data_IF_216350198776
#
_entry.id   IF_216350198776
#
_cell.length_a   1.000
_cell.length_b   1.000
_cell.length_c   1.000
_cell.angle_alpha   90.00
_cell.angle_beta   90.00
_cell.angle_gamma   90.00
#
_symmetry.space_group_name_H-M   'P 1'
#
loop_
_entity.id
_entity.type
_entity.pdbx_description
1 polymer ?
#
# COMPACT_ATOMS: atom_id res chain seq x y z
N UNK A 1 -21.39 -20.46 -22.88
CA UNK A 1 -20.77 -20.04 -21.08
C UNK A 1 -20.38 -18.50 -20.60
N UNK A 2 -20.53 -18.39 -19.85
CA UNK A 2 -20.33 -16.70 -19.75
C UNK A 2 -18.51 -16.26 -19.28
N UNK A 3 -18.44 -15.79 -20.36
CA UNK A 3 -17.04 -15.26 -20.50
C UNK A 3 -16.97 -14.54 -19.34
N UNK A 4 -15.95 -14.54 -18.34
CA UNK A 4 -15.63 -13.23 -16.83
C UNK A 4 -15.20 -12.10 -17.53
N UNK A 5 -16.16 -11.21 -17.68
CA UNK A 5 -15.93 -9.75 -17.65
C UNK A 5 -15.43 -8.92 -17.12
N UNK A 6 -13.64 -9.13 -17.50
CA UNK A 6 -12.93 -8.40 -16.19
C UNK A 6 -12.44 -6.93 -16.91
N UNK A 7 -12.60 -5.83 -15.95
CA UNK A 7 -12.05 -4.60 -16.19
C UNK A 7 -10.94 -4.75 -15.91
N UNK A 8 -9.62 -4.80 -16.96
CA UNK A 8 -8.66 -5.10 -16.38
C UNK A 8 -7.85 -3.27 -16.31
N UNK A 9 -9.12 -2.26 -16.79
CA UNK A 9 -8.35 -0.99 -16.92
C UNK A 9 -8.66 -0.83 -15.37
N UNK A 10 -9.70 -0.82 -14.97
CA UNK A 10 -9.90 -0.63 -13.21
C UNK A 10 -9.13 -1.60 -12.51
N UNK A 11 -8.38 -2.74 -12.85
CA UNK A 11 -7.37 -3.29 -11.70
C UNK A 11 -6.55 -2.74 -11.40
N UNK A 12 -5.84 -2.41 -13.21
CA UNK A 12 -4.79 -1.59 -13.11
C UNK A 12 -4.78 -0.36 -12.35
N UNK A 13 -5.74 0.83 -12.56
CA UNK A 13 -6.08 1.97 -12.07
C UNK A 13 -5.95 1.71 -9.89
N UNK A 14 -6.56 0.46 -9.65
CA UNK A 14 -6.35 0.10 -8.77
C UNK A 14 -5.34 -0.20 -7.88
N UNK A 15 -3.88 -1.07 -8.49
CA UNK A 15 -3.36 -1.29 -8.47
C UNK A 15 -2.00 0.02 -8.51
N UNK A 16 -2.15 1.10 -9.48
CA UNK A 16 -1.66 2.22 -9.53
C UNK A 16 -1.71 3.35 -8.37
N UNK A 17 -3.44 3.44 -7.69
CA UNK A 17 -3.75 3.94 -6.59
C UNK A 17 -2.70 3.56 -5.52
N UNK A 18 -2.44 2.23 -5.34
CA UNK A 18 -1.80 1.86 -4.26
C UNK A 18 -0.61 1.71 -4.22
N UNK A 19 -0.16 1.63 -5.31
CA UNK A 19 0.97 2.37 -5.40
C UNK A 19 1.89 4.17 -4.73
N UNK A 20 0.66 4.75 -5.58
CA UNK A 20 0.46 5.86 -5.00
C UNK A 20 0.54 6.36 -3.71
N UNK A 21 -0.92 5.55 -2.81
CA UNK A 21 -0.66 5.83 -1.60
C UNK A 21 0.54 5.72 -1.00
N UNK A 22 1.19 4.20 -1.13
CA UNK A 22 2.29 3.44 -0.78
C UNK A 22 3.79 4.95 -0.39
N UNK A 23 4.05 5.67 -2.04
CA UNK A 23 4.47 6.73 -1.83
C UNK A 23 4.20 7.82 -1.11
N UNK A 24 2.99 8.23 -1.50
CA UNK A 24 2.35 9.01 -0.27
C UNK A 24 2.89 9.13 1.48
N UNK A 25 2.73 7.48 1.93
CA UNK A 25 3.05 7.34 3.23
C UNK A 25 4.64 7.40 2.82
N UNK A 26 5.48 6.87 2.28
CA UNK A 26 6.38 7.12 2.76
C UNK A 26 7.15 8.46 2.83
N UNK A 27 6.41 9.17 1.98
CA UNK A 27 6.83 11.00 1.92
C UNK A 27 6.55 11.17 3.43
N UNK A 28 5.47 10.88 3.96
CA UNK A 28 4.68 11.67 5.07
C UNK A 28 5.37 10.90 6.79
N UNK A 29 6.19 9.89 6.10
CA UNK A 29 6.77 8.53 7.02
C UNK A 29 8.20 9.61 7.36
N UNK A 30 8.74 10.36 6.37
CA UNK A 30 9.87 11.24 5.99
C UNK A 30 9.52 12.75 6.84
N UNK A 31 8.94 13.24 6.56
CA UNK A 31 8.34 14.75 7.38
C UNK A 31 7.93 14.35 8.46
N UNK A 32 7.05 13.23 9.25
CA UNK A 32 7.29 13.27 10.92
C UNK A 32 8.49 12.57 11.37
N UNK A 33 9.31 12.06 10.34
CA UNK A 33 10.70 11.66 11.18
C UNK A 33 11.56 12.80 11.14
N UNK A 34 11.59 13.80 10.09
CA UNK A 34 12.21 15.49 10.19
C UNK A 34 11.98 16.14 11.65
N UNK A 35 10.35 16.18 12.03
CA UNK A 35 9.68 16.60 12.93
C UNK A 35 10.18 15.87 14.35
N UNK A 36 10.08 15.37 14.20
CA UNK A 36 10.69 14.12 15.26
C UNK A 36 11.93 14.43 15.61
N UNK A 37 13.17 14.31 14.52
CA UNK A 37 14.42 14.66 14.89
C UNK A 37 14.27 16.21 15.33
N UNK A 38 13.70 17.60 14.57
CA UNK A 38 13.82 18.94 15.09
C UNK A 38 13.48 19.19 16.76
N UNK A 39 11.65 18.24 17.14
CA UNK A 39 11.94 18.54 18.48
C UNK A 39 12.78 17.53 19.41
N UNK A 40 12.91 16.46 19.28
CA UNK A 40 13.98 15.73 19.95
C UNK A 40 15.47 16.83 20.25
N UNK A 41 15.84 17.71 19.45
CA UNK A 41 17.00 18.81 19.33
C UNK A 41 16.91 19.80 20.02
N UNK A 42 15.69 20.51 20.34
CA UNK A 42 15.29 21.59 20.57
C UNK A 42 13.82 21.76 21.49
N UNK A 43 13.97 20.46 21.85
CA UNK A 43 12.42 20.77 23.29
C UNK A 43 13.19 20.38 24.14
N UNK A 44 11.72 20.43 25.64
CA UNK A 44 12.47 19.74 26.77
C UNK A 44 12.03 18.06 26.64
N UNK A 45 13.22 17.58 26.75
CA UNK A 45 12.54 15.76 26.73
C UNK A 45 12.28 16.03 28.23
N UNK A 46 11.14 16.68 28.79
CA UNK A 46 10.45 16.32 29.93
C UNK A 46 9.08 16.69 29.66
N UNK A 47 7.94 16.71 30.83
CA UNK A 47 6.52 16.74 30.40
C UNK A 47 5.85 16.99 29.01
N UNK A 48 5.59 18.57 28.29
CA UNK A 48 5.24 18.26 27.17
C UNK A 48 5.62 17.57 25.85
N UNK A 49 7.37 18.06 25.68
CA UNK A 49 8.02 17.58 25.09
C UNK A 49 8.34 15.92 24.54
N UNK A 50 8.60 15.41 26.25
CA UNK A 50 8.68 14.57 26.41
C UNK A 50 7.50 13.86 24.85
N UNK A 51 6.32 14.07 26.00
CA UNK A 51 4.79 13.41 24.96
C UNK A 51 4.77 13.89 23.90
N UNK A 52 5.69 14.57 22.91
CA UNK A 52 5.25 15.00 21.76
C UNK A 52 6.20 14.20 21.11
N UNK A 53 7.41 13.89 21.49
CA UNK A 53 8.29 13.09 20.58
C UNK A 53 7.85 11.32 21.05
N UNK A 54 7.31 11.14 21.97
CA UNK A 54 6.67 10.02 21.96
C UNK A 54 5.71 9.64 21.01
N UNK A 55 4.82 10.57 20.84
CA UNK A 55 3.36 10.32 20.16
C UNK A 55 4.06 10.80 18.31
N UNK A 56 4.88 11.57 18.41
CA UNK A 56 5.80 11.17 16.73
C UNK A 56 6.04 9.79 16.79
N UNK A 57 7.11 9.14 17.72
CA UNK A 57 7.59 7.70 17.38
C UNK A 57 6.50 6.75 17.55
N UNK A 58 5.20 6.72 17.78
CA UNK A 58 4.07 6.02 17.69
C UNK A 58 3.72 6.10 16.31
N UNK A 59 3.34 7.63 16.22
CA UNK A 59 2.50 7.76 14.90
C UNK A 59 3.17 7.23 13.44
N UNK A 60 4.70 7.17 13.57
CA UNK A 60 5.93 6.85 12.60
C UNK A 60 6.10 5.02 12.56
N UNK A 61 5.79 4.63 13.65
CA UNK A 61 5.36 3.17 13.49
C UNK A 61 3.77 3.03 12.92
N UNK A 62 3.01 3.60 13.43
CA UNK A 62 1.29 3.42 12.37
C UNK A 62 1.08 3.84 10.91
N UNK A 63 2.27 4.25 10.73
CA UNK A 63 2.79 4.77 8.91
C UNK A 63 3.38 3.39 8.73
N UNK A 64 4.41 2.75 9.14
CA UNK A 64 5.08 1.55 8.91
C UNK A 64 4.02 0.81 8.72
N UNK A 65 3.05 0.04 10.30
CA UNK A 65 2.08 -0.55 9.47
C UNK A 65 1.34 -0.39 8.23
N UNK A 66 0.50 0.40 8.19
CA UNK A 66 -0.02 0.71 7.49
C UNK A 66 0.37 0.74 5.72
N UNK A 67 1.71 0.81 5.62
CA UNK A 67 2.40 1.17 4.61
C UNK A 67 3.14 -0.60 3.85
N UNK A 68 2.88 -1.32 5.10
CA UNK A 68 2.96 -2.88 4.52
C UNK A 68 1.67 -3.60 4.67
N UNK A 69 0.31 -3.04 5.38
CA UNK A 69 -1.13 -3.40 4.79
C UNK A 69 -0.71 -3.13 3.37
N UNK A 70 -0.76 -1.67 2.92
CA UNK A 70 -1.05 -1.72 1.31
C UNK A 70 -0.06 -2.58 0.39
N UNK A 71 1.49 -2.79 0.82
CA UNK A 71 1.59 -3.12 0.07
C UNK A 71 1.21 -4.79 0.07
N UNK A 72 0.71 -5.51 1.26
CA UNK A 72 0.18 -6.91 1.44
C UNK A 72 -1.22 -7.14 0.08
N UNK A 73 -2.12 -5.80 0.31
CA UNK A 73 -3.32 -5.46 -0.33
C UNK A 73 -3.04 -5.44 -2.07
N UNK A 74 -1.61 -4.47 -2.32
CA UNK A 74 -1.52 -4.57 -3.89
C UNK A 74 -0.84 -6.16 -4.14
N UNK A 75 -0.24 -6.48 -3.24
CA UNK A 75 0.48 -8.01 -3.84
C UNK A 75 -0.46 -9.37 -3.81
N UNK A 76 -1.67 -9.18 -2.91
CA UNK A 76 -3.38 -9.91 -3.29
C UNK A 76 -3.59 -9.33 -4.44
N UNK A 77 -4.02 -8.16 -4.78
CA UNK A 77 -4.62 -7.75 -5.93
C UNK A 77 -4.07 -8.34 -6.95
N UNK A 78 -3.06 -8.03 -7.08
CA UNK A 78 -1.54 -8.73 -8.48
C UNK A 78 -1.90 -9.71 -9.07
N UNK A 79 -2.02 -10.62 -7.85
CA UNK A 79 -2.03 -12.14 -7.82
C UNK A 79 -3.54 -12.80 -7.88
N UNK A 80 -4.43 -12.01 -8.34
CA UNK A 80 -5.69 -12.40 -8.09
C UNK A 80 -5.79 -11.68 -9.90
N UNK A 81 -5.53 -10.68 -10.09
CA UNK A 81 -4.88 -10.49 -11.88
C UNK A 81 -4.42 -11.36 -12.09
N UNK A 82 -3.57 -12.27 -12.25
CA UNK A 82 -2.71 -12.88 -12.40
C UNK A 82 -3.51 -13.91 -12.63
N UNK A 83 -3.94 -14.58 -12.09
CA UNK A 83 -5.09 -15.82 -11.81
C UNK A 83 -6.03 -15.80 -12.48
N UNK A 84 -6.65 -14.29 -12.39
CA UNK A 84 -7.62 -14.30 -14.09
C UNK A 84 -7.66 -14.77 -15.02
N UNK A 85 -6.08 -13.64 -15.55
CA UNK A 85 -5.70 -13.67 -17.07
C UNK A 85 -5.26 -15.12 -17.05
N UNK A 86 -4.84 -16.10 -16.24
CA UNK A 86 -4.23 -17.56 -16.38
C UNK A 86 -5.50 -18.36 -16.85
N UNK A 87 -6.94 -18.07 -15.49
CA UNK A 87 -7.74 -18.85 -16.39
C UNK A 87 -8.68 -18.60 -17.78
N UNK A 88 -8.72 -17.12 -18.31
CA UNK A 88 -9.17 -16.56 -19.17
C UNK A 88 -7.87 -17.73 -20.74
N UNK A 89 -6.78 -17.21 -20.49
CA UNK A 89 -6.00 -18.29 -21.31
C UNK A 89 -6.43 -19.44 -21.45
N UNK A 90 -6.41 -20.41 -20.40
CA UNK A 90 -6.90 -21.82 -20.13
C UNK A 90 -7.88 -22.13 -20.34
N UNK A 91 -9.04 -21.27 -20.91
CA UNK A 91 -10.31 -21.70 -21.80
C UNK A 91 -10.45 -21.05 -23.09
N UNK A 92 -9.43 -20.24 -23.40
CA UNK A 92 -9.07 -20.62 -24.86
C UNK A 92 -8.21 -21.43 -25.87
N UNK A 93 -7.39 -21.98 -24.40
CA UNK A 93 -6.68 -23.35 -25.11
C UNK A 93 -7.79 -24.32 -25.13
N UNK A 94 -9.07 -24.62 -25.07
CA UNK A 94 -10.10 -26.00 -24.74
C UNK A 94 -11.64 -25.08 -25.90
N UNK A 95 -10.82 -24.38 -27.03
CA UNK A 95 -12.04 -23.99 -27.93
C UNK A 95 -12.20 -25.28 -28.63
N UNK A 96 -13.09 -25.70 -29.46
CA UNK A 96 -13.76 -26.86 -30.06
C UNK A 96 -12.72 -27.35 -30.63
N UNK A 97 -12.13 -28.61 -30.12
CA UNK A 97 -11.52 -29.78 -31.36
C UNK A 97 -12.76 -30.08 -32.04
N UNK A 98 -12.67 -29.97 -33.10
CA UNK A 98 -13.38 -30.39 -34.26
C UNK A 98 -13.32 -31.67 -34.83
#
# INVERSE_FOLDING_TARGET
>A
MPQIYINEEALNQALQQLENMIQDLNHNKSVVSNVHNLLLSSWSQLGVGKKAISDLENFRKDIGTKMEELKSDKQELKSAIDLFKALDQSYDYMGPKY
#
